data_IF_497787363712
#
_entry.id   IF_497787363712
#
_cell.length_a   1.000
_cell.length_b   1.000
_cell.length_c   1.000
_cell.angle_alpha   90.00
_cell.angle_beta   90.00
_cell.angle_gamma   90.00
#
_symmetry.space_group_name_H-M   'P 1'
#
loop_
_entity.id
_entity.type
_entity.pdbx_description
1 polymer ?
#
# COMPACT_ATOMS: atom_id res chain seq x y z
N UNK A 1 -20.32 2.33 -16.52
CA UNK A 1 -19.75 0.45 -16.31
C UNK A 1 -19.91 0.49 -14.90
N UNK A 2 -20.53 -0.56 -14.71
CA UNK A 2 -20.42 -1.21 -13.49
C UNK A 2 -19.51 -2.12 -13.28
N UNK A 3 -18.67 -1.38 -12.06
CA UNK A 3 -17.21 -1.94 -12.01
C UNK A 3 -17.19 -2.32 -10.14
N UNK A 4 -16.90 -3.91 -10.45
CA UNK A 4 -16.33 -4.64 -9.01
C UNK A 4 -15.21 -4.41 -8.67
N UNK A 5 -14.54 -3.79 -7.29
CA UNK A 5 -13.47 -4.09 -7.16
C UNK A 5 -13.51 -5.06 -5.77
N UNK A 6 -12.82 -5.61 -5.58
CA UNK A 6 -12.38 -6.77 -4.83
C UNK A 6 -11.28 -6.43 -3.78
N UNK A 7 -11.75 -5.98 -2.35
CA UNK A 7 -10.65 -5.90 -1.49
C UNK A 7 -10.49 -3.89 -1.25
N UNK A 8 -10.73 -3.95 -0.30
CA UNK A 8 -11.03 -2.40 0.62
C UNK A 8 -9.58 -2.26 1.07
N UNK A 9 -8.81 -2.32 0.83
CA UNK A 9 -7.19 -1.67 0.95
C UNK A 9 -6.65 -0.82 0.26
N UNK A 10 -5.78 -0.26 0.45
CA UNK A 10 -5.55 1.16 -0.14
C UNK A 10 -5.07 1.19 -1.89
N UNK A 11 -4.86 -0.05 -2.00
CA UNK A 11 -5.12 -0.53 -4.15
C UNK A 11 -6.63 -0.31 -4.41
N UNK A 12 -7.72 -1.19 -3.88
CA UNK A 12 -8.73 -1.38 -4.14
C UNK A 12 -9.69 0.20 -4.18
N UNK A 13 -8.97 0.51 -2.51
CA UNK A 13 -10.03 2.52 -2.82
C UNK A 13 -9.59 2.92 -3.37
N UNK A 14 -8.32 2.82 -3.76
CA UNK A 14 -7.71 3.75 -5.03
C UNK A 14 -8.24 3.88 -6.45
N UNK A 15 -8.37 2.51 -6.56
CA UNK A 15 -9.17 1.92 -7.75
C UNK A 15 -10.81 2.10 -7.71
N UNK A 16 -11.03 2.49 -6.79
CA UNK A 16 -12.49 2.83 -6.85
C UNK A 16 -12.70 4.52 -6.86
N UNK A 17 -12.05 5.05 -6.31
CA UNK A 17 -12.06 6.38 -6.25
C UNK A 17 -11.43 7.12 -7.78
N UNK A 18 -10.69 6.24 -8.10
CA UNK A 18 -10.19 6.13 -9.71
C UNK A 18 -11.59 6.18 -10.59
N UNK A 19 -11.99 5.43 -10.93
CA UNK A 19 -13.18 4.72 -11.63
C UNK A 19 -14.12 5.42 -11.53
N UNK A 20 -14.75 5.55 -10.16
CA UNK A 20 -15.33 6.78 -9.85
C UNK A 20 -15.98 8.10 -10.37
N UNK A 21 -14.57 8.80 -9.70
CA UNK A 21 -14.29 9.99 -10.54
C UNK A 21 -14.22 9.83 -12.08
N UNK A 22 -13.81 8.86 -12.57
CA UNK A 22 -14.22 8.52 -14.30
C UNK A 22 -15.93 8.22 -14.62
N UNK A 23 -16.80 8.63 -13.98
CA UNK A 23 -17.43 8.24 -14.27
C UNK A 23 -18.57 6.92 -13.87
N UNK A 24 -17.83 5.82 -13.46
CA UNK A 24 -18.91 4.29 -12.95
C UNK A 24 -18.87 4.36 -12.18
N UNK A 25 -19.56 3.81 -12.09
CA UNK A 25 -20.63 2.98 -10.58
C UNK A 25 -19.63 2.02 -10.71
N UNK A 26 -19.40 1.95 -8.84
CA UNK A 26 -18.17 0.80 -8.42
C UNK A 26 -18.87 0.40 -7.05
N UNK A 27 -19.21 -0.90 -7.39
CA UNK A 27 -19.10 -1.99 -5.94
C UNK A 27 -17.74 -2.39 -5.37
N UNK A 28 -17.21 -2.03 -3.83
CA UNK A 28 -16.15 -2.43 -3.49
C UNK A 28 -16.60 -3.44 -2.86
N UNK A 29 -15.82 -4.97 -2.57
CA UNK A 29 -16.59 -5.92 -1.93
C UNK A 29 -15.21 -6.34 -0.40
N UNK A 30 -15.63 -5.93 0.90
CA UNK A 30 -14.29 -6.07 1.36
C UNK A 30 -14.87 -7.24 2.56
N UNK A 31 -13.68 -8.40 2.33
CA UNK A 31 -14.31 -9.31 3.42
C UNK A 31 -14.18 -9.26 5.26
N UNK A 32 -13.35 -8.14 5.34
CA UNK A 32 -13.45 -7.76 6.80
C UNK A 32 -14.63 -6.78 7.32
N UNK A 33 -15.08 -7.06 7.93
CA UNK A 33 -16.77 -6.73 8.49
C UNK A 33 -16.40 -5.88 9.83
N UNK A 34 -15.04 -5.23 9.95
CA UNK A 34 -15.17 -4.29 11.43
C UNK A 34 -15.47 -3.19 10.69
N UNK A 35 -16.40 -2.36 12.11
CA UNK A 35 -16.90 -1.15 11.57
C UNK A 35 -15.57 0.07 11.45
N UNK A 36 -15.93 0.90 10.56
CA UNK A 36 -14.83 1.88 10.25
C UNK A 36 -14.95 3.01 11.80
N UNK A 37 -13.40 3.15 11.81
CA UNK A 37 -13.67 4.16 12.97
C UNK A 37 -14.24 5.24 12.82
N UNK A 38 -14.70 6.04 13.80
CA UNK A 38 -15.11 7.37 14.00
C UNK A 38 -14.17 8.69 13.53
N UNK A 39 -12.97 8.21 14.26
CA UNK A 39 -11.88 9.39 14.25
C UNK A 39 -10.35 8.80 13.55
N UNK A 40 -9.63 10.00 13.42
CA UNK A 40 -8.31 9.16 12.92
C UNK A 40 -7.13 8.72 14.11
N UNK A 41 -7.82 9.26 15.32
CA UNK A 41 -7.36 8.39 16.34
C UNK A 41 -7.40 7.00 16.26
N UNK A 42 -9.21 6.82 16.70
CA UNK A 42 -9.38 5.47 16.41
C UNK A 42 -9.31 4.42 15.54
N UNK A 43 -8.73 5.30 14.66
CA UNK A 43 -8.19 4.37 12.88
C UNK A 43 -7.00 3.55 13.77
N UNK A 44 -6.05 3.80 14.38
CA UNK A 44 -4.81 3.04 15.06
C UNK A 44 -5.17 1.62 15.37
N UNK A 45 -6.43 1.74 16.40
CA UNK A 45 -6.85 0.61 16.85
C UNK A 45 -7.91 -0.19 15.66
N UNK A 46 -8.17 0.02 14.49
CA UNK A 46 -9.16 -0.62 13.33
C UNK A 46 -8.42 -1.93 13.13
N UNK A 47 -8.93 -2.88 13.41
CA UNK A 47 -8.54 -4.42 13.20
C UNK A 47 -8.74 -4.47 11.67
N UNK A 48 -7.80 -4.63 10.90
CA UNK A 48 -7.46 -4.93 9.63
C UNK A 48 -6.85 -6.33 9.65
N UNK A 49 -8.24 -7.38 9.27
CA UNK A 49 -7.56 -8.54 9.66
C UNK A 49 -7.15 -8.73 7.76
N UNK A 50 -7.63 -8.63 7.32
CA UNK A 50 -6.99 -8.59 5.38
C UNK A 50 -5.88 -7.86 4.76
N UNK A 51 -5.48 -6.97 6.10
CA UNK A 51 -4.06 -5.69 5.40
C UNK A 51 -3.25 -5.82 6.60
N UNK A 52 -2.64 -6.97 7.26
CA UNK A 52 -2.00 -7.16 8.87
C UNK A 52 -0.48 -6.19 8.51
N UNK A 53 0.01 -5.45 7.49
CA UNK A 53 0.68 -4.92 7.36
C UNK A 53 0.53 -3.13 7.97
N UNK A 54 -0.94 -2.99 8.23
CA UNK A 54 -1.32 -1.41 8.76
C UNK A 54 -0.46 -1.69 10.23
N UNK A 55 0.07 -2.37 11.05
CA UNK A 55 0.79 -2.53 11.94
C UNK A 55 2.22 -2.22 11.83
N UNK A 56 2.64 -2.15 10.54
CA UNK A 56 4.02 -1.50 9.90
C UNK A 56 4.17 -0.04 9.78
N UNK A 57 5.59 0.33 9.57
CA UNK A 57 5.90 1.56 9.77
C UNK A 57 5.75 2.02 7.84
N UNK A 58 5.57 2.80 7.82
CA UNK A 58 5.02 3.10 6.28
C UNK A 58 5.91 4.86 6.01
N UNK A 59 6.42 4.42 4.59
CA UNK A 59 6.70 5.94 3.98
C UNK A 59 5.74 5.96 2.69
N UNK A 60 5.18 7.66 2.96
CA UNK A 60 4.56 7.66 1.65
C UNK A 60 5.34 8.38 0.56
N UNK A 61 5.69 7.91 -0.50
CA UNK A 61 6.67 8.46 -0.81
C UNK A 61 6.30 9.68 -1.93
N UNK A 62 7.39 10.63 -2.71
CA UNK A 62 6.95 11.73 -3.69
C UNK A 62 5.86 10.89 -4.26
N UNK A 63 6.03 10.27 -5.41
CA UNK A 63 5.49 9.80 -6.24
C UNK A 63 3.65 9.47 -5.19
N UNK A 64 3.58 9.47 -4.27
CA UNK A 64 2.07 8.97 -4.14
C UNK A 64 1.93 10.86 -3.85
N UNK A 65 2.63 11.47 -2.93
CA UNK A 65 2.07 12.83 -2.66
C UNK A 65 1.91 14.05 -3.68
N UNK A 66 2.65 13.51 -4.97
CA UNK A 66 2.76 14.11 -6.49
C UNK A 66 0.78 13.70 -6.91
N UNK A 67 0.58 12.29 -6.91
CA UNK A 67 -0.44 11.95 -7.37
C UNK A 67 -2.08 12.51 -6.41
N UNK A 68 -1.78 12.53 -5.12
CA UNK A 68 -2.72 13.21 -4.40
C UNK A 68 -2.60 14.94 -4.47
N UNK A 69 -1.95 15.53 -4.65
CA UNK A 69 -1.65 16.78 -5.23
C UNK A 69 -2.59 17.09 -6.43
N UNK A 70 -2.19 16.27 -7.43
CA UNK A 70 -2.61 16.74 -8.57
C UNK A 70 -3.83 15.92 -9.56
N UNK A 71 -4.73 15.14 -8.26
CA UNK A 71 -5.60 14.13 -8.59
C UNK A 71 -6.29 14.07 -7.66
N UNK A 72 -6.14 14.30 -6.24
CA UNK A 72 -6.70 13.67 -5.20
C UNK A 72 -6.30 15.33 -3.81
N UNK A 73 -6.60 16.40 -4.23
CA UNK A 73 -6.42 17.23 -3.53
C UNK A 73 -7.06 17.62 -2.52
N UNK A 74 -8.09 17.24 -2.17
CA UNK A 74 -9.47 16.85 -1.30
C UNK A 74 -8.59 15.91 -0.08
N UNK A 75 -8.86 14.73 -0.79
CA UNK A 75 -8.01 13.68 -0.20
C UNK A 75 -6.57 14.10 1.11
N UNK A 76 -5.38 14.91 0.23
CA UNK A 76 -4.09 15.52 0.84
C UNK A 76 -4.50 17.03 1.57
N UNK A 77 -5.43 17.49 1.45
CA UNK A 77 -5.82 18.43 2.71
C UNK A 77 -6.26 17.75 3.62
N UNK A 78 -7.66 16.75 3.32
CA UNK A 78 -7.97 16.07 5.09
C UNK A 78 -6.66 15.19 5.42
N UNK A 79 -6.06 14.63 4.65
CA UNK A 79 -4.88 14.06 5.42
C UNK A 79 -3.85 15.33 6.45
N UNK A 80 -3.34 16.26 5.95
CA UNK A 80 -2.82 17.28 6.61
C UNK A 80 -3.64 18.06 7.46
N UNK A 81 -4.73 18.39 7.49
CA UNK A 81 -6.35 18.18 8.30
C UNK A 81 -6.27 17.23 9.30
N UNK A 82 -5.92 16.13 9.69
CA UNK A 82 -5.55 15.01 10.64
C UNK A 82 -4.42 14.88 10.98
N UNK A 83 -3.30 15.91 10.89
CA UNK A 83 -2.06 16.12 11.22
C UNK A 83 -1.08 14.75 10.56
N UNK A 84 -0.97 14.71 9.53
CA UNK A 84 0.09 13.96 8.63
C UNK A 84 0.79 15.48 8.35
N UNK A 85 2.15 15.35 7.65
CA UNK A 85 3.13 16.63 7.64
C UNK A 85 3.90 16.20 6.22
N UNK A 86 3.79 16.76 5.89
CA UNK A 86 5.17 16.55 4.40
C UNK A 86 6.59 16.79 4.61
N UNK A 87 7.61 16.10 3.96
CA UNK A 87 8.42 15.95 4.72
C UNK A 87 9.17 16.15 3.04
N UNK A 88 10.17 17.70 2.58
CA UNK A 88 10.35 18.40 1.58
C UNK A 88 11.48 17.43 2.04
N UNK A 89 12.20 17.15 0.19
CA UNK A 89 13.46 17.12 -0.22
C UNK A 89 14.46 18.88 -0.11
N UNK A 90 15.28 18.76 0.72
CA UNK A 90 16.23 20.01 0.95
C UNK A 90 15.41 20.94 1.77
N UNK A 91 14.38 20.66 2.62
CA UNK A 91 14.45 20.83 4.49
C UNK A 91 15.19 20.17 5.19
N UNK A 92 15.45 20.65 6.33
CA UNK A 92 16.66 20.15 7.20
C UNK A 92 17.35 18.88 6.64
N UNK A 93 18.56 19.56 6.11
CA UNK A 93 19.46 18.99 5.43
C UNK A 93 20.70 18.82 6.54
N UNK A 94 21.10 17.75 6.51
CA UNK A 94 22.35 17.51 7.76
C UNK A 94 23.59 18.28 7.25
N UNK A 95 24.24 18.40 8.83
CA UNK A 95 25.22 19.69 8.28
C UNK A 95 26.32 19.70 7.34
N UNK A 96 26.42 18.33 7.15
CA UNK A 96 27.79 17.60 6.33
C UNK A 96 27.17 17.54 4.45
N UNK A 97 26.03 18.57 4.18
CA UNK A 97 25.50 18.74 2.89
C UNK A 97 25.54 20.23 2.83
N UNK A 98 27.38 20.61 2.86
CA UNK A 98 27.64 22.33 2.31
C UNK A 98 27.36 22.25 1.03
N UNK A 99 26.58 23.68 0.84
CA UNK A 99 26.20 23.49 -0.43
C UNK A 99 25.61 23.37 -1.10
N UNK A 100 24.42 22.49 -0.69
CA UNK A 100 23.50 22.28 -1.49
C UNK A 100 22.71 23.48 -1.74
N UNK A 101 22.35 23.05 -3.75
CA UNK A 101 21.73 24.24 -4.03
C UNK A 101 20.03 23.78 -4.20
N UNK A 102 19.06 24.07 -3.75
CA UNK A 102 17.69 23.48 -4.20
C UNK A 102 17.58 23.65 -6.08
N UNK A 103 16.70 22.45 -6.34
CA UNK A 103 16.40 22.39 -7.81
C UNK A 103 15.09 22.92 -8.29
N UNK A 104 14.01 23.41 -9.09
CA UNK A 104 12.94 23.73 -9.02
C UNK A 104 12.12 22.12 -9.09
N UNK A 105 12.77 20.80 -9.71
CA UNK A 105 12.03 19.88 -9.26
C UNK A 105 11.93 19.54 -8.13
N UNK A 106 12.46 19.64 -6.67
CA UNK A 106 12.88 19.47 -5.55
C UNK A 106 11.75 18.88 -4.90
N UNK A 107 10.91 20.32 -5.38
CA UNK A 107 8.69 20.65 -4.80
C UNK A 107 8.80 18.81 -5.19
N UNK A 108 9.04 18.61 -6.26
CA UNK A 108 8.10 16.73 -6.07
C UNK A 108 8.92 16.02 -5.16
N UNK A 109 9.75 16.31 -4.94
CA UNK A 109 10.35 15.09 -4.31
C UNK A 109 9.74 15.27 -2.57
N UNK A 110 8.70 16.03 -2.24
CA UNK A 110 8.02 16.07 -1.11
C UNK A 110 7.26 14.56 -0.53
N UNK A 111 7.48 13.65 0.60
CA UNK A 111 6.56 12.43 1.06
C UNK A 111 5.57 13.76 2.07
N UNK A 112 4.93 12.28 2.20
CA UNK A 112 3.93 12.53 4.00
C UNK A 112 4.58 11.49 4.47
N UNK A 113 4.42 12.01 5.97
CA UNK A 113 4.46 10.87 7.35
C UNK A 113 2.97 11.29 7.51
N UNK A 114 2.95 9.79 8.08
CA UNK A 114 1.47 9.35 8.27
C UNK A 114 1.12 7.79 8.55
N UNK A 115 0.34 7.72 9.54
CA UNK A 115 0.20 6.30 9.54
C UNK A 115 -0.59 6.09 8.61
N UNK A 116 -0.18 4.27 8.19
CA UNK A 116 -1.02 3.45 7.43
C UNK A 116 -2.75 3.63 7.66
N UNK A 117 -3.07 2.98 8.81
CA UNK A 117 -4.35 3.02 9.55
C UNK A 117 -5.14 4.82 9.26
N UNK A 118 -4.32 5.60 9.40
CA UNK A 118 -5.05 7.31 8.87
C UNK A 118 -5.23 7.19 7.74
N UNK A 119 -3.94 6.69 6.97
CA UNK A 119 -4.79 7.16 5.02
C UNK A 119 -5.62 6.18 4.38
N UNK A 120 -5.38 4.91 5.06
CA UNK A 120 -6.62 4.07 4.90
C UNK A 120 -7.92 4.51 5.28
N UNK A 121 -7.98 5.25 6.30
CA UNK A 121 -9.56 5.36 6.95
C UNK A 121 -9.73 6.69 6.14
N UNK A 122 -8.88 7.95 5.93
CA UNK A 122 -9.25 8.62 4.75
C UNK A 122 -9.37 8.09 3.46
N UNK A 123 -9.32 7.54 2.76
CA UNK A 123 -8.82 6.82 1.29
C UNK A 123 -10.51 6.30 1.77
N UNK A 124 -10.92 5.74 2.45
CA UNK A 124 -12.41 4.98 3.05
C UNK A 124 -13.18 5.84 3.23
N UNK A 125 -13.29 6.76 3.41
CA UNK A 125 -13.96 8.25 3.77
C UNK A 125 -14.64 8.80 2.67
N UNK A 126 -13.37 8.76 1.86
CA UNK A 126 -13.15 9.44 1.09
C UNK A 126 -13.99 8.44 -0.33
N UNK A 127 -13.95 7.44 -0.64
CA UNK A 127 -14.28 5.93 -0.88
C UNK A 127 -16.56 6.44 -1.02
N UNK A 128 -16.75 6.68 0.25
CA UNK A 128 -17.94 6.18 0.87
C UNK A 128 -18.70 7.87 0.84
N UNK A 129 -18.33 8.83 0.41
CA UNK A 129 -18.48 10.61 0.09
C UNK A 129 -18.81 10.31 -1.48
N UNK A 130 -18.72 9.27 -2.19
CA UNK A 130 -18.86 9.45 -3.40
C UNK A 130 -20.19 8.87 -4.24
N UNK A 131 -20.87 9.55 -4.40
CA UNK A 131 -22.33 8.94 -4.74
C UNK A 131 -22.29 7.86 -5.73
N UNK A 132 -21.56 7.53 -6.15
CA UNK A 132 -21.49 6.03 -7.35
C UNK A 132 -20.36 5.32 -7.00
N UNK A 133 -20.13 5.06 -5.31
CA UNK A 133 -19.44 3.90 -4.68
C UNK A 133 -19.96 3.44 -3.68
N UNK A 134 -20.27 2.33 -3.81
CA UNK A 134 -20.94 1.31 -2.71
C UNK A 134 -19.61 0.35 -1.86
N UNK A 135 -19.69 0.78 -0.54
CA UNK A 135 -18.79 -0.31 -0.02
C UNK A 135 -19.37 -1.48 0.94
N UNK A 136 -19.32 -2.40 0.27
CA UNK A 136 -19.46 -3.50 1.06
C UNK A 136 -19.01 -4.47 2.01
N UNK A 137 -18.85 -4.24 3.34
CA UNK A 137 -18.04 -5.10 4.47
C UNK A 137 -18.98 -6.56 4.36
N UNK A 138 -17.95 -7.59 5.03
CA UNK A 138 -18.09 -8.93 5.36
C UNK A 138 -18.94 -9.84 4.58
N UNK A 139 -18.19 -9.13 3.01
CA UNK A 139 -18.23 -10.09 1.65
C UNK A 139 -17.20 -10.70 1.25
N UNK A 140 -17.20 -11.53 1.91
CA UNK A 140 -15.67 -12.56 1.23
C UNK A 140 -15.96 -13.34 -0.78
N UNK A 141 -15.29 -12.55 -1.79
CA UNK A 141 -15.05 -13.44 -2.93
C UNK A 141 -13.87 -14.85 -2.94
N UNK A 142 -14.76 -16.11 -3.25
CA UNK A 142 -14.17 -16.73 -3.74
C UNK A 142 -13.82 -17.43 -4.97
N UNK A 143 -14.18 -16.50 -6.38
CA UNK A 143 -14.01 -16.94 -7.60
C UNK A 143 -14.78 -15.91 -8.51
N UNK A 144 -14.49 -15.89 -9.82
CA UNK A 144 -14.51 -14.57 -11.01
C UNK A 144 -15.56 -15.57 -11.71
N UNK A 145 -16.91 -14.68 -12.22
CA UNK A 145 -17.81 -15.52 -13.05
C UNK A 145 -17.28 -15.38 -14.40
N UNK A 146 -17.18 -16.38 -14.84
CA UNK A 146 -17.04 -16.26 -16.39
C UNK A 146 -18.59 -16.24 -17.25
N UNK A 147 -18.49 -15.52 -18.29
CA UNK A 147 -19.56 -15.03 -19.22
C UNK A 147 -18.66 -15.29 -20.63
N UNK A 148 -20.19 -15.50 -21.51
CA UNK A 148 -20.15 -15.43 -22.88
C UNK A 148 -20.41 -13.80 -23.19
N UNK A 149 -18.94 -13.33 -24.24
CA UNK A 149 -18.55 -12.14 -23.72
C UNK A 149 -19.58 -11.47 -24.82
N UNK A 150 -20.74 -10.75 -24.01
CA UNK A 150 -21.47 -9.81 -25.16
C UNK A 150 -21.06 -8.40 -25.22
N UNK A 151 -19.68 -8.62 -25.88
CA UNK A 151 -18.49 -7.42 -25.92
C UNK A 151 -19.03 -7.35 -27.79
N UNK A 152 -18.68 -6.63 -28.56
CA UNK A 152 -18.63 -6.30 -29.48
C UNK A 152 -17.54 -6.80 -29.93
N UNK A 153 -18.00 -7.85 -31.71
CA UNK A 153 -17.64 -8.83 -31.87
C UNK A 153 -15.59 -8.93 -31.92
N UNK A 154 -15.44 -7.59 -32.49
CA UNK A 154 -13.92 -7.04 -32.26
C UNK A 154 -13.26 -7.01 -31.27
N UNK A 155 -14.06 -7.20 -30.02
CA UNK A 155 -13.18 -7.38 -28.40
C UNK A 155 -13.17 -8.49 -28.05
N UNK A 156 -13.83 -9.70 -28.64
CA UNK A 156 -13.32 -11.42 -28.45
C UNK A 156 -12.22 -11.45 -28.66
N UNK A 157 -11.11 -12.45 -28.10
CA UNK A 157 -10.31 -12.56 -28.57
C UNK A 157 -10.27 -14.32 -28.28
N UNK A 158 -10.75 -14.99 -29.56
CA UNK A 158 -11.38 -16.37 -29.52
C UNK A 158 -10.01 -17.60 -28.01
N UNK A 159 -11.03 -18.27 -27.35
CA UNK A 159 -10.32 -19.36 -26.51
C UNK A 159 -9.57 -18.40 -24.81
N UNK A 160 -9.98 -16.74 -24.92
CA UNK A 160 -9.71 -15.91 -23.68
C UNK A 160 -10.83 -15.60 -22.98
N UNK A 161 -11.25 -16.44 -21.82
CA UNK A 161 -11.97 -16.18 -21.29
C UNK A 161 -12.62 -14.44 -20.75
N UNK A 162 -13.63 -14.22 -20.78
CA UNK A 162 -14.29 -12.98 -20.34
C UNK A 162 -15.08 -12.88 -18.98
N UNK A 163 -14.15 -12.31 -18.11
CA UNK A 163 -15.05 -11.57 -16.46
C UNK A 163 -16.12 -11.18 -16.70
N UNK A 164 -17.40 -11.37 -16.15
CA UNK A 164 -18.37 -10.74 -16.32
C UNK A 164 -18.81 -11.07 -14.99
N UNK A 165 -18.38 -10.94 -13.59
CA UNK A 165 -18.33 -10.92 -12.62
C UNK A 165 -17.84 -11.30 -11.64
N UNK A 166 -18.40 -11.72 -10.15
CA UNK A 166 -17.97 -13.07 -9.16
C UNK A 166 -18.65 -13.56 -8.64
N UNK A 167 -18.16 -14.86 -8.01
CA UNK A 167 -18.58 -15.24 -7.01
C UNK A 167 -18.46 -14.93 -5.51
N UNK A 168 -19.83 -14.68 -4.59
CA UNK A 168 -19.53 -14.85 -3.16
C UNK A 168 -19.15 -15.87 -2.64
N UNK A 169 -18.65 -16.05 -1.23
CA UNK A 169 -18.36 -17.32 -0.39
C UNK A 169 -19.94 -17.53 0.25
N UNK A 170 -20.86 -16.77 0.22
CA UNK A 170 -22.24 -16.86 0.65
C UNK A 170 -23.09 -17.75 -0.74
N UNK A 171 -22.57 -18.06 -1.91
CA UNK A 171 -23.34 -18.34 -2.76
C UNK A 171 -23.75 -17.28 -3.93
N UNK A 172 -23.81 -16.15 -3.24
CA UNK A 172 -24.54 -15.01 -4.66
C UNK A 172 -23.23 -14.63 -5.51
N UNK A 173 -23.79 -14.21 -6.84
CA UNK A 173 -23.08 -13.97 -7.79
C UNK A 173 -23.57 -12.51 -8.41
N UNK A 174 -22.03 -11.77 -8.16
CA UNK A 174 -22.47 -10.34 -8.25
C UNK A 174 -22.10 -10.12 -10.64
N UNK A 175 -22.92 -9.56 -11.05
CA UNK A 175 -22.47 -9.33 -12.13
C UNK A 175 -21.77 -7.81 -12.42
N UNK A 176 -20.71 -7.72 -13.34
CA UNK A 176 -19.99 -6.39 -13.45
C UNK A 176 -19.56 -6.37 -15.03
N UNK A 177 -19.66 -5.26 -15.48
CA UNK A 177 -18.33 -4.74 -16.92
C UNK A 177 -17.35 -4.79 -17.06
N UNK A 178 -16.78 -4.80 -15.60
CA UNK A 178 -15.44 -4.74 -15.33
C UNK A 178 -15.09 -5.08 -13.35
N UNK A 179 -14.36 -6.48 -13.35
CA UNK A 179 -13.56 -7.20 -12.18
C UNK A 179 -12.11 -6.37 -11.66
N UNK A 180 -12.25 -5.36 -11.23
CA UNK A 180 -10.43 -5.00 -10.36
C UNK A 180 -10.55 -5.78 -9.13
N UNK A 181 -9.03 -6.35 -9.26
CA UNK A 181 -8.90 -7.41 -8.05
C UNK A 181 -7.84 -7.02 -7.46
N UNK A 182 -7.98 -6.26 -5.92
CA UNK A 182 -6.98 -5.67 -5.31
C UNK A 182 -6.63 -6.50 -3.74
N UNK A 183 -6.71 -8.06 -3.94
CA UNK A 183 -7.02 -8.78 -2.67
C UNK A 183 -5.45 -8.98 -1.99
N UNK A 184 -4.53 -7.87 -2.20
CA UNK A 184 -3.18 -7.76 -1.71
C UNK A 184 -2.13 -9.20 -1.70
N UNK A 185 -1.45 -9.18 -0.81
CA UNK A 185 0.10 -9.83 -1.16
C UNK A 185 -0.39 -11.77 -1.48
N UNK A 186 -1.73 -11.73 -0.91
CA UNK A 186 -1.68 -13.45 -0.62
C UNK A 186 -3.40 -13.47 -1.47
N UNK A 187 -3.80 -12.55 -2.92
CA UNK A 187 -4.68 -12.69 -3.53
C UNK A 187 -4.13 -14.33 -4.01
N UNK A 188 -5.63 -14.77 -4.06
CA UNK A 188 -5.92 -16.76 -5.02
C UNK A 188 -6.07 -15.95 -6.47
N UNK A 189 -6.31 -15.34 -6.93
CA UNK A 189 -6.49 -14.88 -8.60
C UNK A 189 -6.29 -15.71 -9.72
N UNK A 190 -5.32 -16.34 -9.80
CA UNK A 190 -4.38 -16.99 -10.68
C UNK A 190 -5.35 -18.51 -10.08
N UNK A 191 -5.68 -18.81 -9.12
CA UNK A 191 -6.55 -20.05 -9.02
C UNK A 191 -7.96 -20.06 -9.23
N UNK A 192 -8.15 -19.00 -9.61
CA UNK A 192 -9.70 -18.54 -9.70
C UNK A 192 -9.73 -17.88 -11.48
N UNK A 193 -8.84 -17.48 -11.78
CA UNK A 193 -8.72 -17.76 -13.19
C UNK A 193 -8.82 -18.61 -13.93
N UNK A 194 -7.91 -19.66 -13.15
CA UNK A 194 -7.42 -21.35 -13.76
C UNK A 194 -9.38 -21.82 -13.65
N UNK A 195 -9.66 -21.45 -12.84
CA UNK A 195 -11.29 -22.25 -12.50
C UNK A 195 -12.19 -21.82 -13.96
N UNK A 196 -11.77 -20.35 -14.46
CA UNK A 196 -12.63 -20.25 -15.56
C UNK A 196 -12.02 -20.56 -16.91
N UNK A 197 -11.28 -21.46 -16.88
CA UNK A 197 -10.74 -21.92 -18.32
C UNK A 197 -9.57 -20.41 -18.70
N UNK A 198 -8.73 -19.71 -18.06
CA UNK A 198 -7.84 -18.88 -18.67
C UNK A 198 -6.22 -19.75 -18.67
N UNK A 199 -5.75 -19.25 -19.39
CA UNK A 199 -4.10 -19.68 -19.17
C UNK A 199 -3.74 -19.17 -18.10
N UNK A 200 -2.68 -20.59 -17.64
CA UNK A 200 -2.03 -20.65 -16.31
C UNK A 200 -1.23 -18.92 -16.36
N UNK A 201 -1.33 -18.13 -15.09
CA UNK A 201 -1.02 -16.55 -15.18
C UNK A 201 0.98 -17.46 -14.19
N UNK A 202 1.91 -16.64 -14.80
CA UNK A 202 3.05 -16.91 -14.76
C UNK A 202 3.34 -16.18 -13.49
N UNK A 203 3.92 -16.75 -12.63
CA UNK A 203 4.53 -15.86 -11.07
C UNK A 203 5.74 -16.11 -11.25
N UNK A 204 6.80 -14.77 -10.48
CA UNK A 204 8.03 -14.72 -10.44
C UNK A 204 8.19 -14.43 -8.95
N UNK A 205 8.03 -14.94 -8.37
CA UNK A 205 8.98 -14.88 -6.63
C UNK A 205 10.20 -14.85 -6.16
N UNK A 206 10.83 -13.77 -5.25
CA UNK A 206 12.04 -14.08 -4.70
C UNK A 206 11.88 -13.43 -3.47
N UNK A 207 12.27 -14.34 -2.28
CA UNK A 207 12.17 -14.22 -0.68
C UNK A 207 13.24 -13.13 -0.79
N UNK A 208 12.56 -12.24 0.18
CA UNK A 208 13.69 -10.78 0.70
C UNK A 208 14.76 -10.96 1.75
N UNK A 209 14.12 -12.24 2.72
CA UNK A 209 15.41 -12.76 3.17
C UNK A 209 15.57 -11.67 4.80
N UNK A 210 14.42 -10.87 4.74
CA UNK A 210 14.12 -10.10 5.78
C UNK A 210 12.44 -10.32 6.83
N UNK A 211 12.63 -10.13 8.40
CA UNK A 211 11.92 -10.11 9.40
C UNK A 211 12.07 -8.67 9.87
N UNK A 212 10.87 -7.76 9.70
CA UNK A 212 10.32 -6.36 10.14
C UNK A 212 9.89 -6.87 11.95
N UNK A 213 10.15 -5.91 12.40
CA UNK A 213 10.07 -5.59 14.12
C UNK A 213 9.95 -4.39 13.81
N UNK A 214 8.57 -4.10 14.84
CA UNK A 214 8.01 -2.30 14.53
C UNK A 214 6.94 -2.36 15.88
N UNK A 215 7.64 -1.30 16.31
CA UNK A 215 6.73 -0.73 17.26
C UNK A 215 6.34 0.60 17.42
N UNK A 216 5.49 1.32 17.90
CA UNK A 216 4.52 2.69 18.10
C UNK A 216 4.95 3.38 19.13
N UNK A 217 5.23 4.47 18.63
CA UNK A 217 5.41 5.43 20.06
C UNK A 217 4.69 6.70 19.60
N UNK A 218 4.49 7.97 20.64
CA UNK A 218 4.00 8.63 20.61
C UNK A 218 4.55 10.05 21.38
N UNK A 219 5.41 11.16 20.96
CA UNK A 219 5.69 12.02 21.56
C UNK A 219 4.96 12.73 23.07
N UNK A 220 5.82 12.61 23.85
CA UNK A 220 5.07 13.60 25.23
C UNK A 220 4.58 14.46 25.37
N UNK A 221 3.49 15.09 25.98
CA UNK A 221 3.18 16.80 26.06
C UNK A 221 4.49 17.75 26.16
N UNK A 222 4.08 18.21 25.08
CA UNK A 222 4.88 19.65 25.08
C UNK A 222 6.37 19.48 24.36
N UNK A 223 6.76 18.17 24.06
CA UNK A 223 7.90 17.49 23.54
C UNK A 223 7.46 17.55 21.85
N UNK A 224 8.54 17.86 21.00
CA UNK A 224 8.58 18.06 19.59
C UNK A 224 9.60 17.12 19.07
N UNK A 225 9.22 16.30 17.41
CA UNK A 225 10.12 15.72 17.14
C UNK A 225 11.37 16.20 17.25
N UNK A 226 12.46 16.15 17.04
CA UNK A 226 13.92 16.21 17.03
C UNK A 226 14.03 16.41 15.57
N UNK A 227 15.15 17.95 15.34
CA UNK A 227 15.36 17.84 13.89
C UNK A 227 16.01 16.79 13.56
N UNK A 228 15.89 16.81 12.05
CA UNK A 228 16.36 15.79 10.96
C UNK A 228 17.59 16.29 10.72
N UNK A 229 18.69 15.32 11.44
CA UNK A 229 19.48 15.59 10.68
C UNK A 229 20.56 15.05 9.89
N UNK A 230 19.92 13.49 8.80
CA UNK A 230 20.25 12.95 8.06
C UNK A 230 19.21 12.21 7.51
N UNK A 231 19.70 10.66 7.04
CA UNK A 231 18.42 9.97 6.82
C UNK A 231 17.77 9.33 7.80
N UNK A 232 16.64 8.52 7.66
CA UNK A 232 15.79 8.46 8.53
C UNK A 232 15.86 7.16 9.29
N UNK A 233 16.58 6.39 8.76
CA UNK A 233 17.45 4.81 9.29
C UNK A 233 18.55 4.80 8.67
N UNK A 234 18.89 3.97 8.76
CA UNK A 234 20.88 3.37 8.51
C UNK A 234 20.69 1.77 8.24
N UNK A 235 21.97 1.05 7.65
CA UNK A 235 22.10 -0.05 6.89
C UNK A 235 23.26 -0.38 7.99
N UNK A 236 23.72 -1.48 9.21
CA UNK A 236 24.71 -1.77 10.06
C UNK A 236 25.60 -2.78 9.49
N UNK A 237 24.71 -3.72 8.28
CA UNK A 237 25.28 -4.61 7.56
C UNK A 237 24.16 -5.83 8.26
N UNK A 238 24.43 -6.11 9.56
CA UNK A 238 23.22 -7.57 10.14
C UNK A 238 22.09 -6.77 10.60
N UNK A 239 21.64 -5.35 10.57
CA UNK A 239 20.33 -4.76 11.07
C UNK A 239 20.18 -3.39 10.19
N UNK A 240 19.05 -3.63 9.42
CA UNK A 240 18.69 -2.77 9.21
C UNK A 240 17.45 -1.42 9.91
N UNK A 241 17.49 -0.15 10.26
CA UNK A 241 16.52 0.54 10.65
C UNK A 241 15.89 1.87 10.35
N UNK A 242 15.26 2.06 10.86
CA UNK A 242 14.51 3.41 10.49
C UNK A 242 13.49 3.98 11.40
N UNK A 243 13.38 4.92 11.30
CA UNK A 243 12.46 5.73 11.81
C UNK A 243 11.54 6.72 11.01
N UNK A 244 10.09 6.52 11.30
CA UNK A 244 9.52 6.62 10.91
C UNK A 244 8.00 7.57 11.45
N UNK A 245 7.89 9.32 11.04
CA UNK A 245 7.25 10.07 11.74
C UNK A 245 5.52 9.55 10.76
N UNK A 246 4.99 9.99 12.03
CA UNK A 246 3.40 9.41 11.65
C UNK A 246 2.74 10.97 12.09
N UNK A 247 1.34 10.85 11.49
CA UNK A 247 0.47 11.93 12.12
C UNK A 247 0.16 12.00 13.75
N UNK A 248 -0.27 13.18 14.14
CA UNK A 248 -0.84 13.17 15.93
C UNK A 248 0.45 13.13 16.22
N UNK A 249 1.74 13.47 16.57
CA UNK A 249 2.67 12.88 17.24
C UNK A 249 3.37 11.45 17.33
N UNK A 250 2.21 10.92 16.65
CA UNK A 250 3.17 8.97 16.85
C UNK A 250 4.51 9.40 15.39
N UNK A 251 4.71 8.37 16.07
CA UNK A 251 6.37 7.68 14.99
C UNK A 251 6.35 6.20 15.64
N UNK A 252 6.98 5.35 14.34
CA UNK A 252 7.17 4.11 14.62
C UNK A 252 8.75 4.01 14.39
N UNK A 253 9.43 2.78 15.06
CA UNK A 253 10.74 2.23 14.83
C UNK A 253 10.45 1.05 14.49
N UNK A 254 11.49 0.75 13.36
CA UNK A 254 11.49 -0.74 12.69
C UNK A 254 13.10 -0.95 12.81
N UNK A 255 13.15 -2.14 12.95
CA UNK A 255 14.30 -3.21 12.88
C UNK A 255 14.12 -4.51 11.96
N UNK A 256 14.91 -4.42 10.96
CA UNK A 256 15.06 -5.33 9.94
C UNK A 256 16.35 -6.43 10.11
N UNK A 257 15.90 -7.41 10.61
CA UNK A 257 16.83 -8.66 10.76
C UNK A 257 16.71 -9.30 9.36
N UNK A 258 17.97 -10.36 9.42
CA UNK A 258 17.83 -11.86 8.26
C UNK A 258 16.96 -12.64 8.98
N UNK A 259 16.42 -13.39 8.22
CA UNK A 259 15.23 -13.97 8.24
C UNK A 259 16.19 -15.41 9.14
N UNK A 260 17.41 -15.62 8.40
CA UNK A 260 18.11 -16.55 8.82
C UNK A 260 18.87 -16.27 10.51
N UNK A 261 18.73 -14.75 10.76
CA UNK A 261 19.11 -15.22 12.24
C UNK A 261 17.96 -14.73 13.16
N UNK A 262 17.93 -16.68 13.85
CA UNK A 262 16.68 -16.74 14.97
C UNK A 262 17.30 -16.03 15.72
N UNK A 263 18.23 -15.56 16.53
CA UNK A 263 18.64 -14.83 17.88
C UNK A 263 17.78 -13.88 17.97
N UNK A 264 18.36 -12.80 16.54
CA UNK A 264 18.07 -11.11 16.54
C UNK A 264 16.27 -10.99 16.69
N UNK A 265 15.54 -12.45 15.42
CA UNK A 265 14.18 -12.02 15.66
C UNK A 265 13.33 -12.25 16.46
N UNK A 266 13.98 -13.39 17.97
CA UNK A 266 13.24 -13.88 19.41
C UNK A 266 13.84 -12.75 19.81
N UNK A 267 15.02 -12.16 20.24
CA UNK A 267 15.23 -10.56 20.97
C UNK A 267 14.02 -9.84 20.81
N UNK A 268 14.53 -9.49 19.42
CA UNK A 268 13.72 -7.81 18.91
C UNK A 268 11.82 -8.14 18.93
N UNK A 269 11.83 -9.33 19.38
CA UNK A 269 10.03 -9.80 19.62
C UNK A 269 9.75 -9.05 21.14
N UNK A 270 11.03 -9.48 21.74
CA UNK A 270 10.36 -8.46 23.38
C UNK A 270 10.57 -7.28 23.57
N UNK A 271 9.59 -6.93 23.47
CA UNK A 271 9.38 -5.35 23.73
C UNK A 271 9.99 -4.30 24.74
N UNK A 272 10.63 -4.93 25.65
CA UNK A 272 12.06 -4.21 26.43
C UNK A 272 13.29 -4.66 25.44
N UNK A 273 13.43 -5.51 25.57
CA UNK A 273 14.83 -5.71 24.19
C UNK A 273 15.01 -4.67 23.17
N UNK A 274 13.66 -4.60 22.43
CA UNK A 274 13.46 -3.91 21.49
C UNK A 274 14.28 -2.48 22.04
N UNK A 275 13.46 -1.77 22.54
CA UNK A 275 13.19 -0.64 23.06
C UNK A 275 14.93 -0.06 23.94
N UNK A 276 14.99 -1.28 24.50
CA UNK A 276 16.66 -1.43 24.71
C UNK A 276 17.49 -0.50 23.78
N UNK A 277 17.23 -1.33 22.49
CA UNK A 277 18.27 -1.79 21.27
C UNK A 277 17.94 -0.44 20.67
N UNK A 278 16.56 0.33 20.40
CA UNK A 278 16.38 0.91 19.50
C UNK A 278 17.12 2.59 20.37
N UNK A 279 17.11 2.57 21.79
CA UNK A 279 18.13 3.45 22.27
C UNK A 279 19.24 3.70 22.02
N UNK A 280 19.70 2.71 21.53
CA UNK A 280 21.34 2.82 21.03
C UNK A 280 21.67 3.33 19.64
N UNK A 281 20.55 3.28 18.68
CA UNK A 281 20.50 3.75 17.62
C UNK A 281 20.71 4.87 17.35
N UNK A 282 21.79 5.39 16.73
CA UNK A 282 21.73 7.10 16.80
C UNK A 282 20.86 7.66 15.75
N UNK A 283 19.84 7.33 14.85
CA UNK A 283 18.61 7.85 14.27
C UNK A 283 17.43 7.89 15.18
N UNK A 284 17.66 6.93 16.40
CA UNK A 284 16.16 6.56 17.01
C UNK A 284 16.54 6.96 18.11
N UNK A 285 17.76 6.78 19.07
CA UNK A 285 18.00 7.20 20.26
C UNK A 285 17.28 8.96 20.31
N UNK A 286 17.33 9.96 19.76
CA UNK A 286 17.12 11.43 20.19
C UNK A 286 15.01 11.60 19.79
N UNK A 287 14.70 10.34 19.43
CA UNK A 287 13.11 10.41 19.64
C UNK A 287 12.98 9.36 20.88
N UNK A 288 13.37 8.99 20.85
CA UNK A 288 13.28 7.90 22.44
C UNK A 288 13.89 8.51 23.88
N UNK A 289 14.62 9.06 23.72
CA UNK A 289 15.42 9.63 24.77
C UNK A 289 14.51 10.80 25.63
N UNK A 290 13.82 10.28 26.99
CA UNK A 290 12.73 10.54 27.69
C UNK A 290 11.31 11.78 27.12
N UNK A 291 11.63 11.62 25.39
CA UNK A 291 10.02 12.24 24.63
C UNK A 291 9.09 11.58 24.08
N UNK A 292 9.16 10.42 24.10
CA UNK A 292 8.14 9.66 23.80
C UNK A 292 7.80 8.30 24.77
N UNK A 293 6.72 7.92 24.59
CA UNK A 293 6.28 6.58 25.19
C UNK A 293 5.55 5.75 24.16
N UNK A 294 5.58 4.49 24.31
CA UNK A 294 5.13 3.49 23.22
C UNK A 294 3.67 2.87 23.37
N UNK A 295 2.89 3.49 22.64
CA UNK A 295 1.80 3.22 22.42
C UNK A 295 0.97 1.73 21.91
N UNK A 296 2.25 0.53 21.47
CA UNK A 296 1.88 -0.47 21.53
C UNK A 296 2.39 -1.04 22.73
N UNK A 297 1.83 -2.37 22.91
CA UNK A 297 1.92 -3.00 23.96
C UNK A 297 3.07 -4.43 23.81
N UNK A 298 3.15 -4.44 21.85
CA UNK A 298 3.72 -5.49 21.68
C UNK A 298 4.56 -5.36 20.59
N UNK A 299 6.10 -5.26 19.90
CA UNK A 299 6.31 -5.34 18.59
C UNK A 299 5.50 -6.16 18.12
N UNK A 300 5.47 -5.43 16.65
CA UNK A 300 4.38 -6.03 15.68
C UNK A 300 5.38 -6.83 14.08
N UNK A 301 5.45 -7.86 14.51
CA UNK A 301 6.04 -8.61 13.39
C UNK A 301 5.71 -9.18 12.14
N UNK A 302 6.57 -9.10 10.87
CA UNK A 302 6.00 -8.89 9.28
C UNK A 302 7.28 -10.09 8.61
N UNK A 303 7.28 -10.72 8.74
CA UNK A 303 7.74 -12.22 7.79
C UNK A 303 7.08 -12.79 6.51
N UNK A 304 7.90 -13.43 5.87
CA UNK A 304 7.23 -13.91 4.62
C UNK A 304 7.22 -13.26 3.40
N UNK A 305 7.87 -11.78 3.01
CA UNK A 305 7.84 -11.02 2.55
C UNK A 305 8.88 -11.06 1.44
N UNK A 306 7.66 -11.29 0.27
CA UNK A 306 8.21 -11.65 -1.00
C UNK A 306 8.57 -10.26 -2.30
N UNK A 307 9.26 -10.22 -2.85
CA UNK A 307 9.34 -9.70 -4.48
C UNK A 307 8.45 -10.65 -5.42
N UNK A 308 6.93 -10.20 -5.51
CA UNK A 308 6.42 -11.01 -6.47
C UNK A 308 5.75 -10.45 -8.10
N UNK A 309 5.78 -10.57 -9.12
CA UNK A 309 5.42 -10.06 -9.92
C UNK A 309 4.36 -11.22 -10.64
N UNK A 310 3.26 -11.07 -10.98
CA UNK A 310 2.10 -11.44 -11.75
C UNK A 310 2.01 -11.57 -12.90
N UNK A 311 2.24 -12.48 -14.15
CA UNK A 311 2.04 -11.89 -15.33
C UNK A 311 0.24 -12.41 -15.97
N UNK A 312 -0.67 -11.13 -16.32
CA UNK A 312 -1.72 -11.57 -16.71
C UNK A 312 -1.82 -10.95 -17.88
N UNK A 313 -0.71 -10.34 -18.75
CA UNK A 313 -0.19 -10.44 -20.23
C UNK A 313 0.77 -11.19 -20.89
N UNK A 314 0.22 -11.98 -21.55
CA UNK A 314 1.51 -12.85 -22.11
C UNK A 314 1.84 -12.68 -23.32
N UNK A 315 2.49 -12.17 -23.86
CA UNK A 315 2.73 -12.49 -25.69
C UNK A 315 1.50 -11.21 -26.21
N UNK A 316 1.48 -10.13 -25.30
CA UNK A 316 0.56 -9.57 -25.61
C UNK A 316 -1.06 -9.32 -25.46
N UNK A 317 -1.26 -10.51 -25.12
CA UNK A 317 -2.48 -11.11 -24.97
C UNK A 317 -2.59 -11.16 -23.81
N UNK A 318 -3.58 -10.89 -22.98
CA UNK A 318 -4.27 -10.77 -21.68
C UNK A 318 -4.94 -12.35 -21.14
N UNK A 319 -4.62 -12.99 -20.21
CA UNK A 319 -5.08 -14.03 -19.71
C UNK A 319 -6.72 -14.34 -19.59
N UNK A 320 -7.46 -12.94 -19.59
CA UNK A 320 -8.84 -12.81 -19.55
C UNK A 320 -8.71 -11.19 -19.54
N UNK A 321 -10.12 -11.08 -20.15
CA UNK A 321 -10.61 -9.59 -20.91
C UNK A 321 -12.35 -9.58 -19.15
N UNK A 322 -12.59 -8.21 -18.86
CA UNK A 322 -13.28 -7.56 -18.17
C UNK A 322 -12.74 -7.95 -16.95
N UNK A 323 -11.24 -7.98 -16.85
CA UNK A 323 -10.53 -8.38 -15.64
C UNK A 323 -9.26 -7.11 -15.37
N UNK A 324 -8.70 -7.17 -14.01
CA UNK A 324 -7.31 -6.06 -13.89
C UNK A 324 -7.25 -6.75 -12.53
N UNK A 325 -5.75 -7.05 -12.10
CA UNK A 325 -5.43 -6.92 -11.25
C UNK A 325 -4.91 -5.42 -10.43
N UNK A 326 -4.72 -5.36 -9.50
CA UNK A 326 -3.83 -4.28 -8.67
C UNK A 326 -2.99 -4.41 -7.74
N UNK A 327 -2.30 -3.31 -7.37
CA UNK A 327 -1.62 -3.36 -5.96
C UNK A 327 -0.48 -4.88 -5.67
N UNK A 328 -0.88 -5.27 -4.71
CA UNK A 328 0.23 -6.52 -4.68
C UNK A 328 -0.51 -7.65 -5.01
N UNK A 329 -1.96 -7.79 -5.41
CA UNK A 329 -2.11 -8.88 -6.11
C UNK A 329 -1.28 -8.94 -7.47
N UNK A 330 -0.89 -7.70 -8.00
CA UNK A 330 -0.54 -8.03 -9.48
C UNK A 330 1.36 -7.97 -8.74
N UNK A 331 1.66 -6.93 -8.04
CA UNK A 331 3.56 -6.56 -7.69
C UNK A 331 3.42 -6.19 -6.63
N UNK A 332 3.63 -6.98 -5.54
CA UNK A 332 4.22 -6.80 -4.34
C UNK A 332 5.91 -7.04 -4.43
N UNK A 333 6.43 -5.67 -3.70
CA UNK A 333 7.75 -5.23 -3.61
C UNK A 333 7.87 -5.23 -1.60
N UNK A 334 9.50 -5.85 -1.67
CA UNK A 334 9.78 -5.34 -0.30
C UNK A 334 9.51 -4.21 0.35
N UNK A 335 8.81 -3.84 1.55
CA UNK A 335 8.56 -2.98 1.71
C UNK A 335 9.80 -1.79 1.90
N UNK A 336 11.17 -2.35 2.58
CA UNK A 336 12.36 -1.66 2.36
C UNK A 336 12.01 -0.23 1.52
N UNK A 337 12.03 -0.56 0.19
CA UNK A 337 11.68 0.76 -0.31
C UNK A 337 10.64 1.83 -0.97
N UNK A 338 9.91 1.09 0.40
CA UNK A 338 8.36 1.95 0.45
C UNK A 338 7.41 2.05 -0.59
N UNK A 339 7.27 1.37 -1.80
CA UNK A 339 6.81 2.05 -3.32
C UNK A 339 5.47 1.38 -3.27
N UNK A 340 5.25 0.15 -2.19
CA UNK A 340 3.83 -0.72 -2.63
C UNK A 340 2.55 0.48 -2.69
N UNK A 341 2.87 1.47 -1.82
CA UNK A 341 1.34 2.76 -2.08
C UNK A 341 1.05 2.73 -3.02
N UNK A 342 2.40 3.55 -3.53
CA UNK A 342 2.58 4.46 -5.08
C UNK A 342 1.96 3.19 -6.20
N UNK A 343 2.49 1.92 -6.53
CA UNK A 343 2.71 1.51 -7.33
C UNK A 343 1.40 0.56 -8.03
N UNK A 344 0.72 0.98 -6.29
CA UNK A 344 -1.25 0.25 -6.83
C UNK A 344 -1.64 1.25 -8.02
N UNK A 345 -1.46 2.53 -8.00
CA UNK A 345 -1.65 3.34 -8.44
C UNK A 345 -1.53 3.67 -10.45
N UNK A 346 -0.42 2.87 -10.83
CA UNK A 346 0.15 3.54 -12.17
C UNK A 346 -0.60 2.74 -13.35
N UNK A 347 -1.14 3.37 -13.99
CA UNK A 347 -1.62 3.81 -15.55
C UNK A 347 -0.10 3.83 -16.00
N UNK A 348 -0.38 2.82 -17.10
CA UNK A 348 0.62 3.10 -18.34
C UNK A 348 0.00 3.89 -18.96
N UNK A 349 0.39 5.08 -19.48
CA UNK A 349 0.05 5.70 -20.92
C UNK A 349 -0.12 4.97 -22.07
N UNK A 350 -1.53 4.84 -22.44
CA UNK A 350 -1.43 4.20 -23.91
C UNK A 350 -0.80 5.41 -24.49
N UNK A 351 0.29 5.60 -25.28
CA UNK A 351 0.73 6.23 -25.81
C UNK A 351 2.34 6.29 -25.88
N UNK A 352 3.47 5.95 -26.33
CA UNK A 352 4.39 6.04 -26.91
C UNK A 352 5.06 4.81 -27.83
N UNK A 353 4.06 4.21 -28.90
CA UNK A 353 4.97 3.35 -29.66
C UNK A 353 5.44 3.65 -31.13
N UNK A 354 5.45 5.17 -31.29
CA UNK A 354 6.11 5.81 -32.88
C UNK A 354 7.33 6.24 -32.55
N UNK A 355 8.50 6.08 -31.63
CA UNK A 355 9.45 6.56 -31.82
C UNK A 355 10.57 5.03 -31.49
N UNK A 356 10.41 4.21 -32.45
CA UNK A 356 11.56 3.21 -32.40
C UNK A 356 11.34 2.31 -33.62
N UNK A 357 11.63 3.29 -34.93
CA UNK A 357 11.86 2.98 -35.96
C UNK A 357 12.61 3.89 -36.83
N UNK A 358 13.79 4.11 -36.42
CA UNK A 358 14.94 4.34 -37.51
C UNK A 358 16.49 5.12 -36.47
N UNK A 359 17.01 4.15 -36.66
CA UNK A 359 18.63 4.19 -36.92
C UNK A 359 19.42 2.88 -37.62
N UNK A 360 19.34 2.98 -38.58
CA UNK A 360 20.26 2.17 -39.51
C UNK A 360 21.53 2.69 -39.46
#
# INVERSE_FOLDING_TARGET
MRVIVVGGGVAGLGSALALARAGHAVTVLERDDTPMPMSADDAFEWDRRGAPQVRQSHAFLARLTNLLRDHYPDILAELLEVGATEIRFGEDLPPTMVGFVPEPDDADLTMIACRRTTFEWILRRAALAEGNVEVRTGVAVDGLLAVDAVVPVDAVVPGIPHVGGVHCADGTTIHADLVVVAGGRRSVVPEWLTAIGARAVTETAEDTGIVYHTRFYRLLDGQEAPPRLGPIGADLGYLKYGVFAGDRRTFSVTLATPVADDELRRLFSDPVVFDLAARELVVAAPWLDGRAEAITPKVHMMAGLLNRWRDYVRDDVPVATGFLAVGDALLCTNPLYGRGCSMGRRRRPAADRSAATSVT
#
